data_IF_715411654460
#
_entry.id   IF_715411654460
#
_cell.length_a   1.000
_cell.length_b   1.000
_cell.length_c   1.000
_cell.angle_alpha   90.00
_cell.angle_beta   90.00
_cell.angle_gamma   90.00
#
_symmetry.space_group_name_H-M   'P 1'
#
loop_
_entity.id
_entity.type
_entity.pdbx_description
1 polymer ?
#
# COMPACT_ATOMS: atom_id res chain seq x y z
N UNK A 1 -46.78 -16.18 -23.96
CA UNK A 1 -48.00 -17.42 -24.30
C UNK A 1 -46.79 -17.95 -24.70
N UNK A 2 -46.58 -19.24 -24.63
CA UNK A 2 -47.04 -20.31 -23.44
C UNK A 2 -45.80 -21.40 -23.11
N UNK A 3 -46.18 -22.02 -21.75
CA UNK A 3 -45.63 -22.92 -21.78
C UNK A 3 -46.10 -24.35 -22.22
N UNK A 4 -44.88 -25.87 -22.54
CA UNK A 4 -45.66 -26.76 -22.07
C UNK A 4 -44.24 -27.48 -22.64
N UNK A 5 -43.75 -28.38 -21.58
CA UNK A 5 -43.65 -30.07 -21.23
C UNK A 5 -43.16 -30.74 -22.48
N UNK A 6 -42.74 -32.37 -21.95
CA UNK A 6 -42.98 -33.25 -20.70
C UNK A 6 -42.01 -34.41 -20.99
N UNK A 7 -41.38 -35.31 -20.29
CA UNK A 7 -41.14 -36.29 -20.56
C UNK A 7 -40.13 -37.03 -21.19
N UNK A 8 -39.08 -37.76 -20.88
CA UNK A 8 -38.86 -39.12 -20.15
C UNK A 8 -39.09 -40.21 -21.54
N UNK A 9 -38.35 -41.35 -20.98
CA UNK A 9 -37.47 -42.46 -20.54
C UNK A 9 -36.56 -43.60 -21.06
N UNK A 10 -35.56 -43.94 -20.40
CA UNK A 10 -35.42 -45.29 -20.63
C UNK A 10 -34.08 -46.47 -19.86
N UNK A 11 -34.68 -47.18 -19.13
CA UNK A 11 -33.31 -48.10 -18.18
C UNK A 11 -33.32 -49.98 -18.72
N UNK A 12 -32.20 -50.54 -18.56
CA UNK A 12 -31.61 -50.54 -17.15
C UNK A 12 -30.12 -50.74 -17.99
N UNK A 13 -29.27 -51.86 -17.33
CA UNK A 13 -29.60 -52.95 -16.66
C UNK A 13 -28.08 -53.39 -15.88
N UNK A 14 -28.16 -54.40 -14.80
CA UNK A 14 -26.93 -54.75 -13.88
C UNK A 14 -26.34 -56.08 -14.35
N UNK A 15 -25.27 -55.64 -13.84
CA UNK A 15 -24.89 -57.55 -13.12
C UNK A 15 -23.35 -56.57 -12.11
N UNK A 16 -23.28 -57.70 -11.22
CA UNK A 16 -22.17 -57.93 -9.96
C UNK A 16 -21.39 -58.77 -10.04
N UNK A 17 -20.31 -58.61 -9.63
CA UNK A 17 -19.23 -59.42 -9.29
C UNK A 17 -17.63 -58.65 -9.15
N UNK A 18 -16.89 -58.87 -8.34
CA UNK A 18 -16.47 -59.38 -7.24
C UNK A 18 -15.13 -59.40 -6.72
N UNK A 19 -14.80 -59.61 -5.58
CA UNK A 19 -13.69 -59.08 -4.31
C UNK A 19 -12.60 -59.64 -4.20
N UNK A 20 -11.69 -58.82 -3.80
CA UNK A 20 -10.18 -59.09 -2.93
C UNK A 20 -9.22 -60.25 -3.91
N UNK A 21 -8.26 -60.08 -3.79
CA UNK A 21 -6.87 -59.01 -3.10
C UNK A 21 -5.59 -59.42 -3.81
N UNK A 22 -4.59 -58.28 -3.42
CA UNK A 22 -3.40 -58.30 -2.67
C UNK A 22 -2.76 -57.41 -3.05
N UNK A 23 -1.45 -57.39 -2.11
CA UNK A 23 -0.52 -56.14 -1.68
C UNK A 23 0.75 -55.46 -2.33
N UNK A 24 0.54 -54.51 -2.37
CA UNK A 24 2.11 -54.02 -2.70
C UNK A 24 2.46 -52.27 -1.75
N UNK A 25 3.69 -52.94 -0.79
CA UNK A 25 4.30 -51.02 -1.11
C UNK A 25 4.07 -49.97 -1.15
N UNK A 26 4.42 -49.39 0.03
CA UNK A 26 4.55 -47.89 1.06
C UNK A 26 5.62 -47.35 0.24
N UNK A 27 4.79 -46.24 -0.22
CA UNK A 27 6.42 -45.39 -0.04
C UNK A 27 5.74 -44.23 0.47
N UNK A 28 6.11 -43.70 1.63
CA UNK A 28 5.63 -42.28 2.08
C UNK A 28 7.06 -41.17 1.56
N UNK A 29 6.71 -40.26 0.26
CA UNK A 29 7.38 -39.40 0.29
C UNK A 29 7.40 -38.31 1.15
N UNK A 30 8.77 -38.87 2.17
CA UNK A 30 9.07 -37.41 3.07
C UNK A 30 9.14 -36.39 2.31
N UNK A 31 8.55 -35.31 1.72
CA UNK A 31 8.90 -34.34 0.51
C UNK A 31 9.45 -33.18 1.96
N UNK A 32 10.53 -33.34 1.88
CA UNK A 32 11.44 -32.74 3.36
C UNK A 32 11.00 -31.35 2.70
N UNK A 33 10.34 -30.31 3.83
CA UNK A 33 10.59 -28.90 3.56
C UNK A 33 12.14 -28.21 3.35
N UNK A 34 11.98 -28.23 2.13
CA UNK A 34 13.15 -26.99 1.19
C UNK A 34 13.13 -25.70 1.98
N UNK A 35 13.79 -25.84 3.03
CA UNK A 35 13.58 -24.35 3.82
C UNK A 35 14.52 -23.29 2.86
N UNK A 36 13.93 -23.02 1.95
CA UNK A 36 14.25 -21.79 1.31
C UNK A 36 13.93 -20.68 2.14
N UNK A 37 14.99 -20.57 3.43
CA UNK A 37 15.54 -19.53 3.79
C UNK A 37 15.54 -17.70 3.42
N UNK A 38 14.29 -17.92 3.08
CA UNK A 38 14.36 -16.09 2.06
C UNK A 38 14.88 -15.10 3.23
N UNK A 39 16.03 -14.68 3.46
CA UNK A 39 16.21 -13.31 4.07
C UNK A 39 15.60 -12.50 3.84
N UNK A 40 14.56 -12.05 4.71
CA UNK A 40 13.77 -11.27 4.73
C UNK A 40 14.08 -9.94 5.52
N UNK A 41 13.75 -8.90 5.15
CA UNK A 41 14.64 -7.88 5.55
C UNK A 41 13.74 -6.99 6.56
N UNK A 42 12.60 -8.11 7.34
CA UNK A 42 11.68 -6.96 7.74
C UNK A 42 12.01 -5.89 8.76
N UNK A 43 13.15 -6.24 9.90
CA UNK A 43 13.82 -5.66 10.53
C UNK A 43 14.17 -4.09 10.02
N UNK A 44 15.08 -4.37 9.12
CA UNK A 44 15.73 -3.45 8.46
C UNK A 44 14.47 -2.16 7.79
N UNK A 45 13.78 -3.21 7.23
CA UNK A 45 12.58 -2.06 6.12
C UNK A 45 12.03 -1.44 7.23
N UNK A 46 11.61 -1.98 8.75
CA UNK A 46 10.66 -1.52 9.93
C UNK A 46 11.85 -0.02 10.22
N UNK A 47 12.98 -0.19 10.23
CA UNK A 47 13.67 0.82 10.75
C UNK A 47 13.69 2.08 10.02
N UNK A 48 13.63 1.67 7.93
CA UNK A 48 13.66 2.19 7.42
C UNK A 48 12.25 3.40 7.24
N UNK A 49 10.66 2.90 7.35
CA UNK A 49 10.06 2.94 7.30
C UNK A 49 10.05 3.79 8.55
N UNK A 50 10.46 3.52 10.12
CA UNK A 50 10.22 3.95 11.21
C UNK A 50 11.41 5.69 11.25
N UNK A 51 12.79 5.57 10.12
CA UNK A 51 13.28 6.81 9.80
C UNK A 51 12.70 7.64 8.94
N UNK A 52 11.83 7.40 7.92
CA UNK A 52 11.58 7.90 6.48
C UNK A 52 10.27 8.77 7.08
N UNK A 53 9.72 8.31 8.21
CA UNK A 53 8.54 8.49 9.16
C UNK A 53 8.84 10.13 10.00
N UNK A 54 9.62 10.12 10.35
CA UNK A 54 10.45 11.43 10.90
C UNK A 54 10.79 12.33 10.00
N UNK A 55 11.24 12.23 9.13
CA UNK A 55 11.86 12.82 7.53
C UNK A 55 10.56 13.59 6.82
N UNK A 56 9.77 13.07 6.79
CA UNK A 56 8.33 13.02 6.33
C UNK A 56 7.67 14.19 7.19
N UNK A 57 7.29 13.60 8.38
CA UNK A 57 6.97 14.50 9.61
C UNK A 57 7.80 16.20 10.04
N UNK A 58 8.89 16.28 10.13
CA UNK A 58 9.46 16.96 9.69
C UNK A 58 8.95 18.35 8.80
N UNK A 59 9.25 17.90 7.19
CA UNK A 59 7.78 18.25 5.87
C UNK A 59 6.94 19.16 6.75
N UNK A 60 5.67 17.82 7.30
CA UNK A 60 4.74 18.29 7.84
C UNK A 60 4.34 19.40 8.78
N UNK A 61 5.36 19.40 9.68
CA UNK A 61 6.07 20.42 10.94
C UNK A 61 6.21 22.00 10.12
N UNK A 62 7.09 21.71 8.95
CA UNK A 62 7.65 22.87 7.93
C UNK A 62 6.40 23.85 7.57
N UNK A 63 5.76 22.96 7.08
CA UNK A 63 4.61 23.23 6.39
C UNK A 63 3.51 23.86 7.40
N UNK A 64 3.22 23.27 8.60
CA UNK A 64 2.59 24.02 9.33
C UNK A 64 2.69 25.35 9.57
N UNK A 65 3.94 25.53 10.21
CA UNK A 65 4.33 26.87 10.99
C UNK A 65 4.25 27.80 9.37
N UNK A 66 4.51 27.64 8.61
CA UNK A 66 4.00 28.30 6.98
C UNK A 66 3.25 28.33 6.60
N UNK A 67 1.66 27.79 6.96
CA UNK A 67 0.65 27.83 6.71
C UNK A 67 -0.04 29.17 8.02
N UNK A 68 0.58 28.83 9.51
CA UNK A 68 0.34 29.73 10.49
C UNK A 68 1.12 31.29 9.96
N UNK A 69 2.01 31.25 9.32
CA UNK A 69 2.66 32.95 8.94
C UNK A 69 1.70 33.14 7.51
N UNK A 70 1.44 32.34 6.79
CA UNK A 70 1.39 32.11 5.02
C UNK A 70 2.00 32.91 4.31
N UNK A 71 4.02 32.44 4.78
CA UNK A 71 4.83 32.26 4.07
C UNK A 71 4.78 31.27 2.79
N UNK A 72 4.63 31.99 1.76
CA UNK A 72 4.29 31.44 0.56
C UNK A 72 5.37 30.71 -0.18
N UNK A 73 7.00 31.15 -0.08
CA UNK A 73 8.06 30.71 -0.24
C UNK A 73 8.32 29.64 0.45
N UNK A 74 8.28 29.83 1.88
CA UNK A 74 8.63 28.85 2.54
C UNK A 74 7.46 27.61 2.70
N UNK A 75 6.49 28.27 2.56
CA UNK A 75 5.33 26.85 1.85
C UNK A 75 5.72 25.82 0.59
N UNK A 76 6.16 27.15 -0.31
CA UNK A 76 6.61 26.17 -1.79
C UNK A 76 8.12 25.17 -1.26
N UNK A 77 8.62 25.88 -0.76
CA UNK A 77 10.05 25.19 0.14
C UNK A 77 9.43 23.63 0.62
N UNK A 78 9.28 23.58 1.74
CA UNK A 78 8.88 22.67 2.40
C UNK A 78 7.70 21.31 1.72
N UNK A 79 7.00 22.21 0.46
CA UNK A 79 6.40 21.24 -0.01
C UNK A 79 7.26 20.40 -1.08
N UNK A 80 8.09 21.43 -1.38
CA UNK A 80 8.93 20.50 -2.42
C UNK A 80 10.08 19.91 -1.86
N UNK A 81 10.24 19.72 -0.53
CA UNK A 81 10.82 18.97 0.52
C UNK A 81 10.17 17.25 0.53
N UNK A 82 9.23 17.76 0.73
CA UNK A 82 7.88 16.76 1.04
C UNK A 82 7.69 15.59 -0.67
N UNK A 83 7.81 16.04 -1.61
CA UNK A 83 8.22 15.69 -2.86
C UNK A 83 9.21 14.46 -3.19
N UNK A 84 10.70 15.63 -2.88
CA UNK A 84 11.59 14.58 -2.45
C UNK A 84 11.55 13.90 -1.60
N UNK A 85 11.54 13.72 -0.56
CA UNK A 85 11.62 12.79 0.82
C UNK A 85 10.22 11.80 0.63
N UNK A 86 9.61 11.98 -0.03
CA UNK A 86 8.36 10.54 0.05
C UNK A 86 8.96 9.84 -1.33
N UNK A 87 9.75 10.35 -2.30
CA UNK A 87 10.19 9.72 -3.49
C UNK A 87 11.14 8.83 -3.02
N UNK A 88 11.98 9.77 -2.16
CA UNK A 88 13.43 8.83 -1.87
C UNK A 88 12.84 7.62 -0.88
N UNK A 89 12.13 8.08 -0.22
CA UNK A 89 11.53 7.11 1.04
C UNK A 89 10.99 5.61 0.43
N UNK A 90 10.56 6.19 -1.31
CA UNK A 90 9.48 5.08 -2.05
C UNK A 90 10.41 4.44 -3.04
N UNK A 91 11.92 4.92 -3.27
CA UNK A 91 12.84 4.14 -3.99
C UNK A 91 13.44 3.57 -3.17
N UNK A 92 13.72 3.67 -1.42
CA UNK A 92 14.27 3.20 -0.70
C UNK A 92 14.00 1.71 -0.01
N UNK A 93 12.68 2.21 -0.18
CA UNK A 93 11.41 0.68 0.15
C UNK A 93 11.72 -0.24 -0.61
N UNK A 94 11.81 0.40 -2.22
CA UNK A 94 11.77 -1.06 -3.06
C UNK A 94 12.85 -1.92 -2.42
N UNK A 95 13.70 -1.47 -2.24
CA UNK A 95 15.37 -2.70 -1.92
C UNK A 95 15.10 -3.52 -0.91
N UNK A 96 14.04 -3.76 -0.07
CA UNK A 96 13.65 -4.08 0.68
C UNK A 96 12.71 -5.34 0.56
N UNK A 97 12.80 -6.51 0.74
CA UNK A 97 12.16 -7.79 0.36
C UNK A 97 11.78 -8.60 2.08
N UNK A 98 10.31 -8.01 1.85
CA UNK A 98 9.92 -8.35 3.27
C UNK A 98 8.76 -9.84 3.55
N UNK A 99 8.91 -10.18 4.77
CA UNK A 99 7.83 -11.48 4.86
C UNK A 99 6.42 -11.44 4.20
N UNK A 100 5.52 -12.39 4.28
CA UNK A 100 4.42 -12.23 4.32
C UNK A 100 3.62 -11.56 4.81
N UNK A 101 4.04 -11.46 6.03
CA UNK A 101 3.48 -10.82 7.30
C UNK A 101 3.36 -9.31 7.40
N UNK A 102 4.18 -8.98 6.57
CA UNK A 102 4.36 -7.60 6.49
C UNK A 102 4.41 -6.80 4.92
N UNK A 103 3.79 -7.47 4.04
CA UNK A 103 3.56 -7.16 2.58
C UNK A 103 2.14 -6.70 2.50
N UNK A 104 1.27 -6.29 3.67
CA UNK A 104 0.50 -5.18 3.42
C UNK A 104 1.12 -4.06 3.97
N UNK A 105 1.75 -4.07 5.29
CA UNK A 105 2.52 -3.06 5.64
C UNK A 105 3.01 -1.80 5.12
N UNK A 106 4.17 -2.87 4.06
CA UNK A 106 4.68 -2.30 2.79
C UNK A 106 3.89 -1.59 1.69
N UNK A 107 2.88 -2.45 1.63
CA UNK A 107 2.07 -1.70 0.50
C UNK A 107 0.92 -0.30 0.58
N UNK A 108 0.67 -0.71 2.04
CA UNK A 108 0.25 0.35 2.70
C UNK A 108 1.29 1.84 3.03
N UNK A 109 3.04 1.34 3.76
CA UNK A 109 3.52 2.39 3.30
C UNK A 109 3.49 3.27 2.06
N UNK A 110 3.60 2.04 1.07
CA UNK A 110 3.69 3.05 -0.33
C UNK A 110 2.61 3.83 -0.93
N UNK A 111 1.21 3.50 -0.25
CA UNK A 111 0.42 4.20 -0.70
C UNK A 111 0.37 5.37 0.29
N UNK A 112 0.60 5.54 1.62
CA UNK A 112 0.92 6.74 2.06
C UNK A 112 2.30 7.75 1.43
N UNK A 113 3.20 7.35 1.14
CA UNK A 113 3.69 7.74 0.44
C UNK A 113 4.03 8.33 -0.97
N UNK A 114 2.87 7.58 -2.10
CA UNK A 114 2.37 8.54 -3.18
C UNK A 114 1.38 9.54 -2.91
N UNK A 115 0.67 9.53 -1.54
CA UNK A 115 -0.38 10.71 -1.63
C UNK A 115 0.33 11.59 -0.81
N UNK A 116 1.11 11.54 0.18
CA UNK A 116 2.20 12.76 0.84
C UNK A 116 3.07 13.19 -0.58
N UNK A 117 3.30 12.31 -1.39
CA UNK A 117 4.09 12.94 -2.83
C UNK A 117 2.80 14.01 -3.57
N UNK A 118 1.28 13.63 -3.78
CA UNK A 118 1.07 14.30 -4.48
C UNK A 118 0.42 15.39 -4.09
N UNK A 119 0.45 15.66 -2.59
CA UNK A 119 -0.11 16.67 -1.80
C UNK A 119 0.92 17.45 -1.23
N UNK A 120 2.29 17.10 -1.41
CA UNK A 120 3.74 18.30 -1.38
C UNK A 120 3.85 18.88 -2.51
N UNK A 121 3.33 18.02 -4.64
CA UNK A 121 2.93 18.65 -5.85
C UNK A 121 2.01 19.49 -5.80
N UNK A 122 0.55 19.73 -4.73
CA UNK A 122 0.11 20.64 -4.83
C UNK A 122 0.02 21.67 -3.69
N UNK A 123 0.85 21.50 -2.83
CA UNK A 123 1.07 22.70 -1.98
C UNK A 123 2.01 23.38 -2.87
N UNK A 124 3.22 22.91 -3.38
CA UNK A 124 3.80 23.73 -4.18
C UNK A 124 3.68 24.96 -5.20
N UNK A 125 1.98 23.88 -6.57
CA UNK A 125 1.40 24.92 -7.19
C UNK A 125 0.25 25.40 -6.56
N UNK A 126 -0.28 25.44 -5.56
CA UNK A 126 -1.19 26.52 -4.50
C UNK A 126 -0.29 27.43 -3.84
N UNK A 127 1.08 27.43 -3.56
CA UNK A 127 2.20 28.37 -3.41
C UNK A 127 2.41 29.35 -4.37
N UNK A 128 2.85 29.12 -5.36
CA UNK A 128 3.49 29.76 -7.00
C UNK A 128 1.98 30.09 -7.27
N UNK A 129 0.74 29.90 -7.10
CA UNK A 129 -0.49 30.32 -7.50
C UNK A 129 -1.03 31.40 -6.51
N UNK A 130 -1.26 31.27 -5.08
CA UNK A 130 -1.23 32.11 -4.00
C UNK A 130 0.06 33.52 -4.62
N UNK A 131 1.31 32.94 -4.72
CA UNK A 131 2.17 34.50 -4.96
C UNK A 131 2.05 35.11 -6.16
N UNK A 132 1.53 34.50 -7.32
CA UNK A 132 0.62 35.24 -8.77
C UNK A 132 -0.61 35.54 -8.68
N UNK A 133 -1.38 35.81 -7.14
CA UNK A 133 -2.47 36.05 -7.17
C UNK A 133 -3.83 35.41 -7.32
N UNK A 134 -3.45 34.16 -8.36
CA UNK A 134 -4.61 33.26 -8.69
C UNK A 134 -5.39 32.56 -7.57
N UNK A 135 -5.62 33.50 -6.40
CA UNK A 135 -6.21 32.74 -5.04
C UNK A 135 -7.43 31.75 -5.73
N UNK A 136 -8.02 31.71 -6.07
CA UNK A 136 -9.19 30.19 -6.65
C UNK A 136 -8.02 29.47 -6.88
N UNK A 137 -7.44 29.57 -7.66
CA UNK A 137 -6.08 28.36 -7.65
C UNK A 137 -5.51 27.64 -6.81
N UNK A 138 -4.83 28.55 -5.75
CA UNK A 138 -4.38 28.08 -4.92
C UNK A 138 -5.33 27.32 -3.87
N UNK A 139 -6.39 28.21 -3.74
CA UNK A 139 -7.50 27.62 -2.79
C UNK A 139 -7.85 26.11 -3.35
N UNK A 140 -7.91 26.02 -4.88
CA UNK A 140 -8.52 24.25 -5.00
C UNK A 140 -6.89 23.53 -4.93
N UNK A 141 -5.96 24.39 -5.18
CA UNK A 141 -4.47 23.35 -5.38
C UNK A 141 -4.51 22.67 -3.68
N UNK A 142 -4.86 23.83 -2.56
CA UNK A 142 -4.46 23.41 -1.05
C UNK A 142 -5.22 22.80 -0.53
N UNK A 143 -6.85 22.69 -0.71
CA UNK A 143 -7.75 21.90 -0.71
C UNK A 143 -7.29 20.50 -1.34
N UNK A 144 -6.98 20.32 -1.99
CA UNK A 144 -6.33 18.66 -3.20
C UNK A 144 -5.27 18.17 -1.70
N UNK A 145 -4.06 19.25 -1.83
CA UNK A 145 -3.09 19.08 -0.89
C UNK A 145 -3.59 17.95 0.32
N UNK A 146 -4.59 19.10 0.81
CA UNK A 146 -5.47 18.51 2.11
C UNK A 146 -5.95 17.17 2.31
N UNK A 147 -6.67 17.02 1.29
CA UNK A 147 -7.13 15.83 0.59
C UNK A 147 -6.07 14.70 0.66
N UNK A 148 -5.05 14.82 -0.04
CA UNK A 148 -3.80 13.64 -0.09
C UNK A 148 -3.04 13.60 1.14
N UNK A 149 -2.73 14.09 2.12
CA UNK A 149 -2.62 14.39 3.66
C UNK A 149 -3.68 13.95 4.41
N UNK A 150 -4.78 13.62 4.01
CA UNK A 150 -5.69 12.67 4.44
C UNK A 150 -5.72 11.15 4.66
N UNK A 151 -5.87 11.19 3.15
CA UNK A 151 -5.59 9.51 2.92
C UNK A 151 -3.99 9.22 3.06
N UNK A 152 -3.16 9.63 2.56
CA UNK A 152 -1.87 9.39 3.11
C UNK A 152 -2.03 9.14 4.83
N UNK A 153 -2.44 10.24 5.62
CA UNK A 153 -2.61 9.68 6.85
C UNK A 153 -3.38 8.20 7.57
N UNK A 154 -4.20 8.37 6.93
CA UNK A 154 -4.89 6.90 6.93
C UNK A 154 -4.05 5.68 5.99
N UNK A 155 -3.26 5.71 5.07
CA UNK A 155 -2.55 4.56 5.36
C UNK A 155 -1.44 4.31 5.69
N UNK A 156 -0.92 5.56 6.12
CA UNK A 156 -0.04 5.25 6.84
C UNK A 156 -0.11 4.81 8.35
N UNK A 157 -1.59 4.82 9.27
CA UNK A 157 -1.85 4.37 10.42
C UNK A 157 -2.44 2.81 9.94
N UNK A 158 -2.75 1.93 8.67
CA UNK A 158 -2.68 0.82 8.50
C UNK A 158 -1.82 0.46 8.40
N UNK A 159 -0.30 1.33 7.61
CA UNK A 159 1.10 0.37 7.49
C UNK A 159 1.59 0.24 8.97
N UNK A 160 1.28 1.09 10.06
CA UNK A 160 1.89 0.90 11.50
C UNK A 160 1.00 0.14 12.32
N UNK A 161 0.07 -0.01 12.14
CA UNK A 161 -0.54 -1.20 12.94
C UNK A 161 -0.44 -2.53 12.46
N UNK A 162 0.00 -2.75 11.26
CA UNK A 162 0.95 -4.42 11.14
C UNK A 162 2.24 -4.35 11.51
N UNK A 163 2.60 -3.55 12.25
CA UNK A 163 4.45 -3.32 12.66
C UNK A 163 4.19 -3.23 13.87
N UNK A 164 3.33 -3.04 14.69
CA UNK A 164 3.46 -2.95 15.78
C UNK A 164 1.51 -3.22 16.46
N UNK A 165 1.73 -5.14 16.43
CA UNK A 165 0.28 -5.75 17.11
C UNK A 165 0.45 -6.09 18.57
#
# INVERSE_FOLDING_TARGET
MGSADEETLNNCEESLSGSADEESSLQVEENSPQSNTSTYQDEEWIASAKNQSKIIRTDFAGISSARESFDADVLGKWGQNLVNDTREAKEENDNYTVSSTLQDAQKQWVLALQDYNKAGKFIVTGADAYKNGHIISATNDFRKAATFVKTGTESAKLAAAYVEP
#
